data_IF_082351732138
#
_entry.id   IF_082351732138
#
_cell.length_a   1.000
_cell.length_b   1.000
_cell.length_c   1.000
_cell.angle_alpha   90.00
_cell.angle_beta   90.00
_cell.angle_gamma   90.00
#
_symmetry.space_group_name_H-M   'P 1'
#
loop_
_entity.id
_entity.type
_entity.pdbx_description
1 polymer ?
#
# COMPACT_ATOMS: atom_id res chain seq x y z
N UNK A 1 42.25 -1.40 4.23
CA UNK A 1 41.73 -2.30 5.31
C UNK A 1 40.24 -0.80 6.33
N UNK A 2 40.55 0.22 5.78
CA UNK A 2 39.84 1.31 6.35
C UNK A 2 38.05 1.55 6.09
N UNK A 3 37.82 0.46 4.83
CA UNK A 3 36.62 0.48 4.19
C UNK A 3 35.48 -0.12 5.40
N UNK A 4 36.03 -1.19 6.26
CA UNK A 4 35.57 -2.18 6.99
C UNK A 4 35.02 -1.29 9.01
N UNK A 5 35.63 -0.32 9.10
CA UNK A 5 35.92 0.46 10.36
C UNK A 5 34.59 1.48 10.42
N UNK A 6 34.56 2.22 8.79
CA UNK A 6 33.31 3.02 8.16
C UNK A 6 31.66 2.37 8.11
N UNK A 7 31.87 0.91 7.95
CA UNK A 7 30.99 -0.07 8.07
C UNK A 7 30.58 0.22 9.66
N UNK A 8 31.78 -0.38 9.82
CA UNK A 8 31.26 -0.36 11.60
C UNK A 8 30.83 0.12 12.29
N UNK A 9 30.69 1.48 12.23
CA UNK A 9 30.84 3.15 12.47
C UNK A 9 29.50 3.47 12.42
N UNK A 10 28.79 3.34 11.16
CA UNK A 10 27.58 3.50 10.27
C UNK A 10 27.00 1.98 10.71
N UNK A 11 27.10 1.03 10.97
CA UNK A 11 26.12 0.36 11.66
C UNK A 11 25.74 0.20 13.36
N UNK A 12 27.21 0.71 13.87
CA UNK A 12 26.56 1.21 15.30
C UNK A 12 25.98 2.35 15.82
N UNK A 13 26.43 3.35 14.45
CA UNK A 13 25.42 4.67 14.23
C UNK A 13 23.36 4.14 13.91
N UNK A 14 23.71 3.08 12.65
CA UNK A 14 22.62 2.84 12.33
C UNK A 14 21.73 2.44 13.99
N UNK A 15 22.09 1.09 14.80
CA UNK A 15 22.13 0.48 15.86
C UNK A 15 21.73 1.37 16.54
N UNK A 16 22.69 2.83 17.23
CA UNK A 16 22.07 3.61 18.26
C UNK A 16 20.96 4.42 17.53
N UNK A 17 21.02 4.53 16.63
CA UNK A 17 19.58 5.38 16.07
C UNK A 17 18.55 4.34 15.73
N UNK A 18 18.55 3.16 16.40
CA UNK A 18 17.31 2.65 15.72
C UNK A 18 16.88 2.09 16.96
N UNK A 19 17.78 2.44 18.19
CA UNK A 19 17.48 2.38 19.53
C UNK A 19 16.79 3.66 19.79
N UNK A 20 16.04 4.89 18.88
CA UNK A 20 15.16 5.41 19.25
C UNK A 20 13.81 5.13 18.46
N UNK A 21 13.86 4.30 17.48
CA UNK A 21 12.88 3.93 16.40
C UNK A 21 12.25 2.29 16.70
N UNK A 22 11.12 2.61 17.51
CA UNK A 22 10.56 1.60 17.38
C UNK A 22 8.92 1.65 17.59
N UNK A 23 7.59 1.05 16.87
CA UNK A 23 6.56 1.13 17.04
C UNK A 23 5.20 -0.17 16.44
N UNK A 24 4.76 -0.83 16.70
CA UNK A 24 3.40 -1.79 15.73
C UNK A 24 2.25 -1.27 15.97
N UNK A 25 0.76 -1.48 15.85
CA UNK A 25 0.83 -3.03 15.40
C UNK A 25 -0.64 -3.03 14.50
N UNK A 26 -0.75 -3.51 13.76
CA UNK A 26 -1.84 -3.62 12.55
C UNK A 26 -1.06 -3.05 11.16
N UNK A 27 0.06 -3.58 10.62
CA UNK A 27 0.49 -3.54 9.28
C UNK A 27 0.64 -4.75 8.45
N UNK A 28 -0.07 -4.05 7.04
CA UNK A 28 0.24 -4.74 5.28
C UNK A 28 1.80 -5.04 5.57
N UNK A 29 1.69 -6.37 4.83
CA UNK A 29 3.17 -6.83 4.41
C UNK A 29 3.84 -5.78 2.89
N UNK A 30 2.82 -5.68 2.26
CA UNK A 30 2.69 -5.41 0.59
C UNK A 30 1.61 -4.29 1.27
N UNK A 31 1.44 -3.11 0.13
CA UNK A 31 0.64 -1.92 0.90
C UNK A 31 0.93 -0.96 1.58
N UNK A 32 0.33 0.25 1.79
CA UNK A 32 0.40 1.26 2.88
C UNK A 32 0.82 1.14 4.29
N UNK A 33 0.29 2.13 5.18
CA UNK A 33 0.98 1.66 6.56
C UNK A 33 0.16 0.60 7.06
N UNK A 34 -1.39 -0.05 6.67
CA UNK A 34 -1.91 -0.12 7.75
C UNK A 34 -3.10 -1.50 6.82
N UNK A 35 -3.11 -1.17 5.74
CA UNK A 35 -4.15 -1.98 4.43
C UNK A 35 -2.30 -3.12 4.03
N UNK A 36 -3.14 -4.35 3.85
CA UNK A 36 -2.87 -5.83 3.13
C UNK A 36 -2.81 -5.51 2.05
N UNK A 37 -2.18 -5.79 1.16
CA UNK A 37 -2.72 -6.14 -0.17
C UNK A 37 -3.26 -7.16 -0.60
N UNK A 38 -3.81 -7.87 -1.81
CA UNK A 38 -4.88 -9.13 -2.17
C UNK A 38 -3.64 -9.98 -2.63
N UNK A 39 -2.12 -10.02 -3.04
CA UNK A 39 -1.35 -10.65 -2.75
C UNK A 39 0.01 -11.23 -2.16
N UNK A 40 0.33 -12.02 -1.89
CA UNK A 40 1.42 -12.46 -0.99
C UNK A 40 2.90 -12.54 -1.50
N UNK A 41 3.66 -12.62 -0.73
CA UNK A 41 4.82 -12.64 -0.80
C UNK A 41 5.33 -13.89 -1.51
N UNK A 42 6.64 -13.67 -2.61
CA UNK A 42 6.55 -14.80 -3.76
C UNK A 42 7.47 -16.06 -2.83
N UNK A 43 6.95 -17.28 -2.90
CA UNK A 43 7.48 -18.58 -2.56
C UNK A 43 9.03 -18.61 -2.27
N UNK A 44 9.61 -18.66 -0.79
CA UNK A 44 10.93 -18.52 -0.39
C UNK A 44 11.35 -17.23 -0.14
N UNK A 45 10.78 -15.64 -0.68
CA UNK A 45 10.73 -14.67 0.26
C UNK A 45 10.46 -14.63 1.09
N UNK A 46 11.49 -14.01 2.17
CA UNK A 46 11.29 -13.34 3.38
C UNK A 46 11.50 -11.70 3.37
N UNK A 47 10.78 -11.00 3.99
CA UNK A 47 11.01 -9.78 4.87
C UNK A 47 10.64 -9.49 5.99
N UNK A 48 11.54 -8.29 6.60
CA UNK A 48 11.74 -7.64 8.00
C UNK A 48 11.02 -6.34 7.85
N UNK A 49 9.80 -6.15 8.83
CA UNK A 49 9.70 -4.70 8.96
C UNK A 49 9.61 -4.45 10.73
N UNK A 50 10.20 -2.91 10.86
CA UNK A 50 10.36 -1.84 12.04
C UNK A 50 9.11 -0.90 11.67
N UNK A 51 8.26 -0.63 12.51
CA UNK A 51 7.26 0.23 12.59
C UNK A 51 7.66 1.60 13.48
N UNK A 52 7.31 2.36 13.79
CA UNK A 52 7.42 3.36 14.67
C UNK A 52 6.01 4.33 14.66
N UNK A 53 5.27 4.70 15.64
CA UNK A 53 4.12 5.53 16.17
C UNK A 53 4.32 5.91 17.25
N UNK A 54 3.77 7.28 16.87
CA UNK A 54 4.16 9.11 17.74
C UNK A 54 2.78 9.98 17.85
N UNK A 55 2.29 9.82 19.34
CA UNK A 55 1.50 10.80 19.74
C UNK A 55 2.11 11.58 20.72
N UNK A 56 1.55 12.59 21.07
CA UNK A 56 1.06 13.67 21.93
C UNK A 56 -0.11 14.48 22.11
N UNK A 57 -0.35 14.71 23.60
CA UNK A 57 -1.00 15.74 23.72
C UNK A 57 -0.47 16.51 25.15
N UNK A 58 -0.48 18.03 25.17
CA UNK A 58 -0.33 18.31 26.22
C UNK A 58 -1.65 19.68 26.82
N UNK A 59 -1.46 19.24 27.99
CA UNK A 59 -2.70 20.40 28.71
C UNK A 59 -2.31 20.98 29.49
N UNK A 60 -2.67 22.15 29.81
CA UNK A 60 -1.82 23.17 30.56
C UNK A 60 -3.23 23.34 31.64
N UNK A 61 -3.24 23.45 33.09
CA UNK A 61 -3.61 23.88 34.25
C UNK A 61 -3.59 25.25 34.77
N UNK A 62 -4.40 25.83 34.71
CA UNK A 62 -4.63 27.14 35.83
C UNK A 62 -4.76 26.89 37.04
N UNK A 63 -4.09 27.16 37.94
CA UNK A 63 -4.58 27.24 39.48
C UNK A 63 -5.35 28.79 39.84
N UNK A 64 -6.27 28.43 41.18
CA UNK A 64 -6.32 29.78 41.63
C UNK A 64 -5.56 30.67 41.27
N UNK A 65 -4.26 30.87 41.77
CA UNK A 65 -3.11 31.86 42.27
C UNK A 65 -2.45 32.07 40.99
N UNK A 66 -3.05 31.55 39.85
CA UNK A 66 -2.36 32.07 38.69
C UNK A 66 -1.10 31.10 38.17
N UNK A 67 -0.84 30.37 39.15
CA UNK A 67 0.18 29.20 38.49
C UNK A 67 -0.15 28.39 37.68
N UNK A 68 0.37 28.25 36.72
CA UNK A 68 0.32 27.61 35.42
C UNK A 68 1.13 25.86 35.44
N UNK A 69 0.57 25.17 35.82
CA UNK A 69 0.99 23.41 35.41
C UNK A 69 0.99 23.04 34.44
N UNK A 70 1.48 22.29 33.42
CA UNK A 70 1.05 21.45 32.08
C UNK A 70 1.63 20.01 32.45
N UNK A 71 1.01 19.24 32.02
CA UNK A 71 1.01 17.86 31.76
C UNK A 71 1.17 17.45 30.13
N UNK A 72 2.21 16.63 30.03
CA UNK A 72 2.40 15.99 28.36
C UNK A 72 2.03 14.49 28.66
N UNK A 73 0.94 14.17 27.74
CA UNK A 73 0.85 12.87 27.62
C UNK A 73 1.56 12.37 26.22
N UNK A 74 2.33 11.45 26.52
CA UNK A 74 3.09 10.90 25.08
C UNK A 74 2.44 9.28 25.00
N UNK A 75 2.00 9.09 23.30
CA UNK A 75 1.61 7.73 23.15
C UNK A 75 2.76 7.08 22.04
N UNK A 76 3.69 6.42 22.56
CA UNK A 76 4.88 5.59 21.80
C UNK A 76 4.46 4.15 22.04
N UNK A 77 4.49 3.32 20.62
CA UNK A 77 4.58 2.20 20.48
C UNK A 77 5.87 1.32 20.25
N UNK A 78 6.62 0.48 20.71
CA UNK A 78 7.42 -0.39 19.70
C UNK A 78 7.03 -1.62 18.97
N UNK A 79 7.62 -1.96 17.92
CA UNK A 79 7.46 -3.40 17.16
C UNK A 79 8.35 -3.59 15.82
N UNK A 80 8.18 -5.18 15.80
CA UNK A 80 8.95 -5.98 14.90
C UNK A 80 7.93 -7.08 14.09
N UNK A 81 8.19 -7.04 12.53
CA UNK A 81 7.49 -7.93 11.90
C UNK A 81 8.01 -8.60 11.18
N UNK A 82 7.96 -10.07 10.74
CA UNK A 82 8.04 -11.02 9.92
C UNK A 82 7.77 -11.65 9.04
N UNK A 83 7.76 -11.72 7.63
CA UNK A 83 7.14 -12.43 6.73
C UNK A 83 7.74 -13.21 5.96
N UNK A 84 7.01 -14.27 5.83
CA UNK A 84 7.50 -15.56 5.02
C UNK A 84 6.62 -16.17 3.86
N UNK A 85 7.04 -16.08 2.43
CA UNK A 85 6.12 -17.12 1.71
C UNK A 85 6.63 -18.28 1.75
N UNK A 86 5.87 -19.06 1.98
CA UNK A 86 6.22 -20.23 2.22
C UNK A 86 5.52 -21.19 1.01
N UNK A 87 4.39 -20.68 0.20
CA UNK A 87 3.77 -21.44 -0.95
C UNK A 87 3.74 -20.12 -2.02
N UNK A 88 3.00 -20.65 -3.37
CA UNK A 88 2.94 -19.74 -3.96
C UNK A 88 1.47 -18.46 -4.03
N UNK A 89 0.57 -19.15 -2.77
CA UNK A 89 -0.53 -18.49 -2.49
C UNK A 89 -0.81 -17.76 -1.06
N UNK A 90 0.56 -18.64 0.39
CA UNK A 90 0.87 -18.58 1.16
C UNK A 90 1.55 -17.75 1.41
N UNK A 91 1.73 -17.05 2.68
CA UNK A 91 2.37 -16.65 3.56
C UNK A 91 2.17 -16.68 4.90
N UNK A 92 3.29 -16.38 5.96
CA UNK A 92 2.95 -16.85 7.64
C UNK A 92 3.40 -15.35 7.52
N UNK A 93 3.22 -14.35 9.14
CA UNK A 93 3.40 -13.51 9.64
C UNK A 93 3.44 -13.53 10.89
N UNK A 94 4.32 -13.16 11.63
CA UNK A 94 5.27 -12.71 13.69
C UNK A 94 5.36 -11.55 13.48
N UNK A 95 4.41 -10.95 14.42
CA UNK A 95 4.60 -9.18 14.64
C UNK A 95 4.74 -9.39 16.39
N UNK A 96 5.43 -8.83 16.78
CA UNK A 96 5.81 -8.65 18.27
C UNK A 96 5.53 -7.05 18.39
N UNK A 97 5.02 -6.49 19.49
CA UNK A 97 5.17 -5.48 19.79
C UNK A 97 6.29 -5.41 20.93
N UNK A 98 7.01 -5.04 20.93
CA UNK A 98 8.47 -4.73 22.07
C UNK A 98 8.24 -3.58 22.71
N UNK A 99 7.44 -2.40 22.24
CA UNK A 99 7.91 -1.62 23.61
C UNK A 99 6.10 -1.21 23.46
N UNK A 100 5.55 -0.55 24.61
CA UNK A 100 4.10 0.35 24.63
C UNK A 100 3.82 1.25 25.96
N UNK A 101 3.81 2.40 25.46
CA UNK A 101 3.15 3.38 26.72
C UNK A 101 1.85 2.44 27.24
N UNK A 102 1.93 2.59 28.27
CA UNK A 102 0.40 2.31 29.06
C UNK A 102 -0.52 2.92 30.07
N UNK A 103 0.36 3.87 30.24
CA UNK A 103 0.41 5.08 31.60
C UNK A 103 -0.37 4.40 32.81
N UNK A 104 0.39 3.29 33.09
CA UNK A 104 0.37 2.81 34.11
C UNK A 104 1.32 3.35 35.20
N UNK A 105 0.71 4.24 36.49
CA UNK A 105 1.93 4.94 36.73
C UNK A 105 3.13 5.51 36.80
N UNK A 106 4.06 5.36 37.31
CA UNK A 106 5.16 6.49 36.99
C UNK A 106 5.74 6.04 35.97
N UNK A 107 5.54 6.85 34.68
CA UNK A 107 6.22 5.95 33.49
C UNK A 107 6.15 4.57 33.01
N UNK A 108 4.69 4.14 33.12
CA UNK A 108 4.20 2.79 32.94
C UNK A 108 4.21 2.48 31.44
N UNK A 109 4.65 1.31 31.29
CA UNK A 109 5.12 0.76 29.84
C UNK A 109 5.02 -0.80 29.62
N UNK A 110 4.77 -1.29 28.67
CA UNK A 110 4.61 -2.92 28.17
C UNK A 110 6.10 -3.21 27.71
N UNK A 111 6.82 -4.19 28.07
CA UNK A 111 7.71 -4.72 27.44
C UNK A 111 8.67 -5.98 27.68
N UNK A 112 7.69 -7.15 26.79
CA UNK A 112 6.86 -6.77 25.66
C UNK A 112 5.84 -6.90 25.47
N UNK A 113 4.92 -6.18 24.73
CA UNK A 113 3.75 -6.41 24.85
C UNK A 113 3.36 -7.12 23.82
N UNK A 114 1.73 -7.21 23.15
CA UNK A 114 1.63 -8.72 22.44
C UNK A 114 1.96 -9.34 21.27
N UNK A 115 1.63 -10.70 20.83
CA UNK A 115 2.48 -11.02 19.66
C UNK A 115 1.49 -11.17 19.17
N UNK A 116 1.24 -11.00 17.59
CA UNK A 116 0.21 -10.97 16.27
C UNK A 116 1.48 -12.64 15.74
N UNK A 117 0.05 -13.63 14.77
CA UNK A 117 0.50 -14.83 14.09
C UNK A 117 -0.29 -14.11 13.15
N UNK A 118 0.17 -14.13 11.72
CA UNK A 118 -0.59 -14.08 10.73
C UNK A 118 -0.59 -15.20 9.41
N UNK A 119 -1.52 -16.14 9.10
CA UNK A 119 -1.88 -16.58 8.16
C UNK A 119 -2.72 -15.70 6.98
N UNK A 120 -1.71 -15.71 5.66
CA UNK A 120 -2.48 -14.70 4.46
C UNK A 120 -2.53 -15.62 3.36
N UNK A 121 -3.74 -15.70 2.62
CA UNK A 121 -3.12 -16.28 1.19
C UNK A 121 -3.76 -15.03 0.22
N UNK A 122 -3.68 -15.30 -0.80
CA UNK A 122 -3.85 -14.36 -1.52
C UNK A 122 -3.02 -14.55 -3.15
N UNK A 123 -3.55 -13.41 -4.34
CA UNK A 123 -3.05 -13.43 -5.72
C UNK A 123 -3.36 -14.70 -6.64
N UNK A 124 -5.26 -14.45 -5.97
CA UNK A 124 -5.94 -15.02 -6.86
C UNK A 124 -6.43 -13.78 -8.20
N UNK A 125 -6.17 -14.09 -8.89
CA UNK A 125 -6.83 -13.18 -9.94
C UNK A 125 -7.93 -13.48 -11.07
N UNK A 126 -8.62 -12.42 -10.84
CA UNK A 126 -10.27 -12.30 -11.81
C UNK A 126 -9.32 -12.31 -13.46
N UNK A 127 -9.84 -12.42 -14.90
CA UNK A 127 -9.78 -12.75 -16.22
C UNK A 127 -8.79 -11.74 -16.24
N UNK A 128 -9.04 -10.62 -16.37
CA UNK A 128 -8.23 -9.35 -16.50
C UNK A 128 -6.74 -9.69 -16.06
N UNK A 129 -6.76 -10.08 -14.61
CA UNK A 129 -5.29 -9.87 -13.72
C UNK A 129 -5.12 -8.69 -13.12
N UNK A 130 -5.75 -7.43 -13.34
CA UNK A 130 -6.27 -6.38 -12.62
C UNK A 130 -6.67 -6.53 -11.01
N UNK A 131 -7.43 -7.32 -10.69
CA UNK A 131 -8.28 -7.53 -9.78
C UNK A 131 -7.29 -8.67 -9.17
N UNK A 132 -6.85 -8.88 -7.86
CA UNK A 132 -6.33 -9.78 -6.53
C UNK A 132 -6.95 -9.53 -5.47
N UNK A 133 -7.70 -11.03 -5.41
CA UNK A 133 -8.55 -11.28 -3.86
C UNK A 133 -7.39 -12.49 -3.25
N UNK A 134 -7.46 -12.20 -1.99
CA UNK A 134 -6.65 -13.01 -0.87
C UNK A 134 -8.06 -13.00 0.60
N UNK A 135 -7.20 -13.45 1.45
CA UNK A 135 -7.81 -13.60 2.63
C UNK A 135 -6.47 -13.12 3.61
N UNK A 136 -6.80 -12.96 5.10
CA UNK A 136 -5.80 -13.26 6.52
C UNK A 136 -6.51 -13.44 7.24
N UNK A 137 -5.68 -14.66 8.05
CA UNK A 137 -6.30 -15.20 9.58
C UNK A 137 -5.24 -14.17 10.42
N UNK A 138 -5.30 -13.65 11.80
CA UNK A 138 -5.12 -12.91 12.46
C UNK A 138 -5.17 -13.47 14.06
N UNK A 139 -4.06 -13.64 14.74
CA UNK A 139 -4.42 -14.36 15.57
C UNK A 139 -3.37 -13.53 17.13
N UNK A 140 -4.25 -12.60 17.83
CA UNK A 140 -3.59 -12.18 18.95
C UNK A 140 -2.85 -13.34 19.97
N UNK A 141 -1.86 -12.85 20.61
CA UNK A 141 -1.61 -13.87 21.87
C UNK A 141 -1.27 -12.12 23.38
N UNK A 142 -1.98 -12.29 23.74
CA UNK A 142 -1.79 -11.43 25.03
C UNK A 142 -0.49 -11.66 25.83
N UNK A 143 0.35 -11.21 25.70
CA UNK A 143 2.09 -11.20 26.25
C UNK A 143 2.10 -10.18 27.28
N UNK A 144 1.59 -8.68 26.93
CA UNK A 144 1.80 -7.91 27.94
C UNK A 144 1.22 -7.74 29.23
N UNK A 145 1.72 -7.21 30.07
CA UNK A 145 1.29 -7.09 31.72
C UNK A 145 0.29 -6.33 31.66
N UNK A 146 -0.04 -5.09 30.79
CA UNK A 146 -1.35 -3.83 31.37
C UNK A 146 -2.03 -4.48 29.66
N UNK A 147 -3.03 -4.17 30.17
CA UNK A 147 -4.21 -4.32 28.85
C UNK A 147 -5.51 -3.66 29.23
N UNK A 148 -6.14 -2.43 27.90
CA UNK A 148 -6.90 -1.90 28.26
C UNK A 148 -6.50 -0.70 28.10
N UNK A 149 -5.18 -0.11 27.27
CA UNK A 149 -4.60 1.25 27.11
C UNK A 149 -5.75 2.35 26.66
N UNK A 150 -4.97 3.57 27.22
CA UNK A 150 -5.78 4.62 26.84
C UNK A 150 -4.97 4.81 25.44
N UNK A 151 -5.46 5.67 24.51
CA UNK A 151 -5.19 6.04 23.29
C UNK A 151 -4.49 4.77 22.08
N UNK A 152 -5.00 3.37 22.86
CA UNK A 152 -4.71 2.65 21.48
C UNK A 152 -5.67 1.59 21.52
N UNK A 153 -5.86 1.21 20.37
CA UNK A 153 -7.08 0.14 19.83
C UNK A 153 -7.03 -0.90 20.94
N UNK A 154 -8.88 -1.39 21.12
CA UNK A 154 -9.36 -2.17 22.32
C UNK A 154 -8.35 -3.67 22.36
N UNK A 155 -7.69 -3.79 23.51
CA UNK A 155 -7.39 -5.48 23.74
C UNK A 155 -7.98 -5.52 25.63
N UNK A 156 -8.39 -6.40 25.68
CA UNK A 156 -9.12 -7.33 26.45
C UNK A 156 -8.18 -8.21 27.10
N UNK A 157 -6.52 -8.39 26.92
CA UNK A 157 -5.97 -9.23 27.52
C UNK A 157 -5.97 -10.53 27.22
N UNK A 158 -6.67 -11.00 26.33
CA UNK A 158 -6.96 -12.65 25.85
C UNK A 158 -6.55 -12.38 24.35
N UNK A 159 -6.77 -13.80 24.66
CA UNK A 159 -6.48 -14.46 22.54
C UNK A 159 -7.65 -13.90 22.24
N UNK A 160 -7.18 -12.93 20.98
CA UNK A 160 -7.95 -12.65 19.94
C UNK A 160 -7.74 -13.08 18.74
N UNK A 161 -9.10 -13.24 17.85
CA UNK A 161 -8.86 -13.85 16.55
C UNK A 161 -9.60 -12.87 15.07
N UNK A 162 -9.13 -12.81 14.23
CA UNK A 162 -9.52 -12.18 13.50
C UNK A 162 -9.43 -12.37 12.07
N UNK A 163 -11.13 -12.39 11.08
CA UNK A 163 -10.70 -12.94 9.75
C UNK A 163 -10.76 -11.97 8.84
N UNK A 164 -10.27 -11.58 7.48
CA UNK A 164 -10.11 -10.78 6.99
C UNK A 164 -9.98 -10.89 5.44
N UNK A 165 -10.95 -10.56 4.60
CA UNK A 165 -11.06 -10.38 3.19
C UNK A 165 -9.70 -9.62 2.65
N UNK A 166 -9.38 -9.53 1.31
CA UNK A 166 -8.99 -8.74 0.95
C UNK A 166 -8.88 -8.64 -0.89
N UNK A 167 -8.55 -7.64 -1.27
CA UNK A 167 -9.10 -6.64 -2.57
C UNK A 167 -8.10 -5.67 -2.87
N UNK A 168 -7.41 -6.14 -3.79
CA UNK A 168 -6.55 -4.83 -4.49
C UNK A 168 -6.67 -5.41 -6.17
N UNK A 169 -6.51 -3.65 -6.55
CA UNK A 169 -6.45 -3.43 -8.07
C UNK A 169 -5.26 -3.25 -8.26
N UNK A 170 -4.39 -3.27 -9.49
CA UNK A 170 -3.41 -2.82 -10.45
C UNK A 170 -3.35 -2.67 -11.34
N UNK A 171 -3.00 -0.93 -11.78
CA UNK A 171 -3.12 -1.01 -13.20
C UNK A 171 -2.05 -1.62 -13.73
N UNK A 172 -1.21 -2.31 -13.44
CA UNK A 172 -0.08 -3.05 -14.01
C UNK A 172 0.36 -4.95 -13.71
N UNK A 173 -1.40 -5.52 -14.06
CA UNK A 173 -0.78 -6.93 -13.18
C UNK A 173 0.41 -7.52 -13.09
N UNK A 174 1.61 -7.43 -13.73
CA UNK A 174 2.39 -7.31 -14.14
C UNK A 174 3.61 -7.67 -12.87
N UNK A 175 3.26 -6.14 -12.42
CA UNK A 175 3.97 -5.35 -11.82
C UNK A 175 3.35 -4.63 -11.07
N UNK A 176 2.70 -5.00 -10.00
CA UNK A 176 1.87 -4.30 -8.98
C UNK A 176 1.97 -3.18 -8.54
N UNK A 177 3.91 -3.07 -7.81
CA UNK A 177 4.32 -1.95 -7.23
C UNK A 177 5.01 -0.61 -7.91
N UNK A 178 4.85 -0.97 -9.59
CA UNK A 178 5.38 -0.14 -10.52
C UNK A 178 4.49 1.33 -10.73
N UNK A 179 2.77 0.96 -10.62
CA UNK A 179 2.26 1.77 -11.31
C UNK A 179 1.13 1.80 -9.84
N UNK A 180 -0.26 2.79 -10.34
CA UNK A 180 -1.59 2.86 -9.28
C UNK A 180 -2.01 1.54 -9.43
N UNK A 181 -2.11 1.73 -7.47
CA UNK A 181 -2.76 0.43 -6.62
C UNK A 181 -3.45 0.96 -5.92
N UNK A 182 -4.84 0.62 -5.82
CA UNK A 182 -5.66 0.42 -4.64
C UNK A 182 -5.98 -1.09 -4.23
N UNK A 183 -6.33 -0.75 -2.96
CA UNK A 183 -6.23 -1.67 -1.97
C UNK A 183 -7.41 -1.40 -0.99
N UNK A 184 -8.45 -2.40 -0.48
CA UNK A 184 -9.32 -2.66 -0.23
C UNK A 184 -9.31 -3.49 0.64
N UNK A 185 -9.65 -3.33 2.39
CA UNK A 185 -9.70 -4.95 3.07
C UNK A 185 -11.40 -4.53 4.07
N UNK A 186 -11.69 -5.76 4.23
CA UNK A 186 -12.43 -5.92 5.87
C UNK A 186 -12.66 -6.70 6.06
N UNK A 187 -12.72 -6.94 7.63
CA UNK A 187 -12.68 -7.95 8.59
C UNK A 187 -13.00 -8.00 9.79
N UNK A 188 -13.46 -9.03 10.69
CA UNK A 188 -14.10 -9.56 11.66
C UNK A 188 -13.14 -9.96 12.49
N UNK A 189 -13.20 -8.84 13.74
CA UNK A 189 -12.16 -9.52 15.00
C UNK A 189 -13.09 -9.69 16.48
N UNK A 190 -12.77 -10.91 16.62
CA UNK A 190 -13.75 -11.26 17.87
C UNK A 190 -12.40 -10.93 19.18
N UNK A 191 -12.70 -10.35 20.29
CA UNK A 191 -12.33 -10.31 21.46
C UNK A 191 -12.50 -11.31 22.21
N UNK A 192 -12.10 -12.12 22.77
CA UNK A 192 -12.43 -12.93 23.82
C UNK A 192 -12.92 -12.17 25.44
N UNK A 193 -13.32 -11.29 25.49
CA UNK A 193 -13.57 -10.89 26.56
C UNK A 193 -14.78 -11.20 27.85
N UNK A 194 -15.38 -12.15 27.39
CA UNK A 194 -16.10 -12.83 28.16
C UNK A 194 -15.83 -13.06 29.66
N UNK A 195 -16.74 -12.49 30.48
CA UNK A 195 -16.11 -12.42 31.97
C UNK A 195 -14.78 -12.04 32.29
N UNK A 196 -13.88 -11.18 31.31
CA UNK A 196 -13.01 -10.19 31.98
C UNK A 196 -13.61 -8.99 32.67
N UNK A 197 -12.80 -8.74 33.66
CA UNK A 197 -12.59 -7.79 34.27
C UNK A 197 -11.81 -6.90 34.14
N UNK A 198 -12.08 -5.59 33.24
CA UNK A 198 -10.69 -5.02 32.76
C UNK A 198 -10.64 -3.56 33.79
N UNK A 199 -11.50 -4.03 35.17
CA UNK A 199 -10.70 -2.87 36.36
C UNK A 199 -10.03 -3.17 37.27
N UNK A 200 -9.15 -2.34 37.36
CA UNK A 200 -8.22 -2.29 38.43
C UNK A 200 -8.74 -2.32 39.79
N UNK A 201 -9.44 -1.72 40.02
CA UNK A 201 -10.10 -2.01 41.55
C UNK A 201 -11.42 -3.02 41.43
N UNK A 202 -11.07 -4.36 42.38
CA UNK A 202 -11.90 -5.34 42.65
C UNK A 202 -13.11 -4.98 43.12
N UNK A 203 -13.77 -4.19 43.57
CA UNK A 203 -15.10 -3.76 43.72
C UNK A 203 -15.76 -3.42 42.96
N UNK A 204 -15.65 -3.32 41.16
CA UNK A 204 -16.39 -3.15 40.21
C UNK A 204 -15.97 -3.81 39.39
N UNK A 205 -17.19 -5.42 39.33
CA UNK A 205 -17.26 -5.90 38.07
C UNK A 205 -18.07 -5.98 37.17
N UNK A 206 -17.87 -5.16 36.29
CA UNK A 206 -18.33 -4.81 35.04
C UNK A 206 -18.02 -6.39 33.87
N UNK A 207 -18.34 -7.43 34.37
CA UNK A 207 -18.63 -8.52 33.48
C UNK A 207 -19.52 -9.14 32.89
N UNK A 208 -18.68 -9.16 31.27
CA UNK A 208 -19.52 -8.99 29.97
C UNK A 208 -20.05 -10.46 30.03
N UNK A 209 -21.52 -10.40 29.24
CA UNK A 209 -21.62 -11.92 29.19
C UNK A 209 -21.51 -12.08 27.87
N UNK A 210 -20.81 -11.77 26.80
CA UNK A 210 -20.32 -12.06 25.63
C UNK A 210 -19.25 -11.01 25.19
N UNK A 211 -18.56 -12.08 24.24
CA UNK A 211 -17.81 -11.54 23.64
C UNK A 211 -17.38 -10.32 22.78
N UNK A 212 -16.76 -8.63 23.02
CA UNK A 212 -17.03 -8.12 22.10
C UNK A 212 -16.47 -8.52 20.39
N UNK A 213 -16.79 -7.85 19.19
CA UNK A 213 -16.73 -8.41 17.77
C UNK A 213 -17.05 -6.69 17.45
N UNK A 214 -15.90 -6.44 15.99
CA UNK A 214 -15.56 -5.32 15.44
C UNK A 214 -15.92 -5.56 14.26
N UNK A 215 -15.82 -5.10 13.68
CA UNK A 215 -15.47 -4.64 11.65
C UNK A 215 -14.77 -3.92 11.87
N UNK A 216 -13.30 -4.57 11.00
CA UNK A 216 -11.81 -3.70 10.77
C UNK A 216 -12.07 -3.53 9.29
N UNK A 217 -11.64 -2.29 8.82
CA UNK A 217 -11.76 -2.31 7.22
C UNK A 217 -11.01 -0.63 6.81
N UNK A 218 -10.46 -0.67 5.27
CA UNK A 218 -10.71 0.48 5.01
C UNK A 218 -9.61 0.25 3.55
N UNK A 219 -9.55 1.16 2.75
CA UNK A 219 -9.18 1.80 1.40
C UNK A 219 -8.20 2.20 0.95
N UNK A 220 -6.96 2.27 0.27
CA UNK A 220 -5.75 2.93 0.26
C UNK A 220 -5.88 3.01 -1.73
N UNK A 221 -5.55 4.17 -2.24
CA UNK A 221 -4.56 4.31 -3.21
C UNK A 221 -3.27 5.06 -3.26
N UNK A 222 -2.74 4.14 -4.11
CA UNK A 222 -1.06 4.00 -3.95
C UNK A 222 -0.43 4.87 -5.59
N UNK A 223 0.00 5.79 -5.31
CA UNK A 223 0.88 6.13 -6.38
C UNK A 223 2.32 6.17 -6.53
N UNK A 224 2.66 5.04 -7.32
CA UNK A 224 4.47 4.86 -7.17
C UNK A 224 4.81 5.92 -8.22
N UNK A 225 6.36 6.46 -7.88
CA UNK A 225 7.08 6.93 -9.16
C UNK A 225 8.33 6.29 -8.65
N UNK A 226 9.45 6.50 -9.33
CA UNK A 226 11.08 5.71 -9.74
C UNK A 226 11.36 5.91 -8.07
N UNK A 227 11.32 6.91 -7.12
CA UNK A 227 11.95 7.13 -5.69
C UNK A 227 11.03 7.00 -4.68
N UNK A 228 9.88 8.10 -4.97
CA UNK A 228 8.84 8.11 -3.90
C UNK A 228 7.04 7.27 -4.22
N UNK A 229 6.72 6.80 -3.04
CA UNK A 229 5.07 6.16 -3.62
C UNK A 229 4.25 6.91 -2.61
N UNK A 230 3.53 7.91 -3.41
CA UNK A 230 2.40 8.29 -2.15
C UNK A 230 1.26 7.99 -2.37
N UNK A 231 0.99 7.67 -1.14
CA UNK A 231 -0.09 6.94 -0.29
C UNK A 231 -1.31 7.75 -0.09
N UNK A 232 -2.75 7.42 0.02
CA UNK A 232 -3.49 7.81 0.77
C UNK A 232 -4.62 6.70 1.22
N UNK A 233 -4.31 7.03 2.41
CA UNK A 233 -5.43 5.52 3.35
C UNK A 233 -6.58 5.98 4.17
N UNK A 234 -7.44 5.36 3.95
CA UNK A 234 -8.31 5.05 4.94
C UNK A 234 -8.71 4.34 5.78
N UNK A 235 -8.79 4.07 7.40
CA UNK A 235 -8.80 3.16 7.68
C UNK A 235 -9.69 3.17 9.02
N UNK A 236 -10.16 2.26 9.62
CA UNK A 236 -11.20 2.32 11.07
C UNK A 236 -12.27 1.14 11.59
N UNK A 237 -12.98 1.48 12.08
CA UNK A 237 -13.26 0.09 12.80
C UNK A 237 -14.61 0.27 12.89
N UNK A 238 -15.66 -0.75 13.47
CA UNK A 238 -17.21 -0.56 13.59
C UNK A 238 -17.61 -1.74 14.82
N UNK A 239 -17.70 -0.93 15.83
CA UNK A 239 -18.07 -2.40 16.82
C UNK A 239 -19.45 -2.64 16.61
N UNK A 240 -19.73 -4.13 16.54
CA UNK A 240 -20.89 -5.10 16.26
C UNK A 240 -21.57 -5.37 17.57
N UNK A 241 -20.77 -5.96 18.34
CA UNK A 241 -20.50 -5.90 20.20
C UNK A 241 -19.89 -5.18 20.56
N UNK A 242 -20.05 -4.18 21.69
CA UNK A 242 -19.14 -3.29 22.33
C UNK A 242 -18.55 -3.50 23.46
N UNK A 243 -17.25 -3.39 23.49
CA UNK A 243 -16.55 -3.55 24.74
C UNK A 243 -17.39 -2.93 25.91
N UNK A 244 -16.83 -3.90 26.79
CA UNK A 244 -17.38 -3.36 28.84
C UNK A 244 -17.34 -1.42 28.72
N UNK A 245 -18.11 -0.80 29.98
CA UNK A 245 -18.10 0.23 30.02
C UNK A 245 -16.91 0.86 30.52
N UNK A 246 -15.97 -0.40 30.96
CA UNK A 246 -14.92 0.27 31.56
C UNK A 246 -13.67 0.09 30.55
N UNK A 247 -14.02 -0.33 29.37
CA UNK A 247 -13.09 -0.19 28.10
C UNK A 247 -12.63 1.16 27.95
N UNK A 248 -11.43 1.64 27.56
CA UNK A 248 -11.55 3.02 27.33
C UNK A 248 -11.50 2.87 25.67
N UNK A 249 -11.41 2.32 24.86
CA UNK A 249 -11.25 2.11 23.42
C UNK A 249 -12.82 1.73 23.24
N UNK A 250 -13.40 1.81 23.60
CA UNK A 250 -14.69 1.19 23.27
C UNK A 250 -16.00 2.20 22.19
N UNK A 251 -15.55 2.98 21.18
CA UNK A 251 -15.81 3.91 20.27
C UNK A 251 -15.34 3.41 19.16
N UNK A 252 -16.16 3.39 18.16
CA UNK A 252 -15.78 3.70 17.18
C UNK A 252 -14.88 4.76 16.21
N UNK A 253 -13.83 4.56 15.60
CA UNK A 253 -12.84 5.50 14.75
C UNK A 253 -12.71 5.35 13.64
N UNK A 254 -12.28 6.46 13.31
CA UNK A 254 -12.19 6.64 11.38
C UNK A 254 -10.93 7.53 11.34
N UNK A 255 -9.96 7.32 10.48
CA UNK A 255 -8.36 7.77 10.03
C UNK A 255 -8.61 7.75 8.49
N UNK A 256 -7.79 9.34 8.08
CA UNK A 256 -7.21 9.45 7.00
C UNK A 256 -5.99 9.41 7.25
N UNK A 257 -5.01 8.56 6.54
CA UNK A 257 -3.77 9.01 6.96
C UNK A 257 -2.91 8.85 5.26
N UNK A 258 -2.26 9.95 4.97
CA UNK A 258 -1.76 10.55 3.45
C UNK A 258 -0.14 10.26 3.91
N UNK A 259 0.43 9.37 2.91
CA UNK A 259 1.75 8.68 3.32
C UNK A 259 2.66 9.34 2.19
N UNK A 260 4.12 8.95 2.38
CA UNK A 260 5.45 8.75 1.38
C UNK A 260 6.25 7.84 2.00
N UNK A 261 6.44 6.79 0.20
CA UNK A 261 7.46 5.81 1.07
C UNK A 261 8.42 5.62 0.15
N UNK A 262 10.00 6.07 0.45
CA UNK A 262 11.07 6.04 0.27
C UNK A 262 11.29 5.08 -0.24
N UNK A 263 11.66 4.78 -1.37
CA UNK A 263 12.40 3.65 -1.70
C UNK A 263 14.09 3.96 -1.99
N UNK A 264 14.80 3.52 -1.05
CA UNK A 264 15.92 3.74 -0.87
C UNK A 264 17.28 3.08 -1.92
N UNK A 265 16.79 1.50 -1.46
CA UNK A 265 17.21 0.91 -2.57
C UNK A 265 16.03 -0.45 -2.69
N UNK A 266 16.76 -0.87 -3.53
CA UNK A 266 15.79 -2.49 -3.96
C UNK A 266 15.08 -3.38 -3.14
N UNK A 267 15.88 -3.55 -1.82
CA UNK A 267 16.12 -3.95 -0.57
C UNK A 267 15.30 -3.36 0.52
N UNK A 268 15.37 -1.98 0.58
CA UNK A 268 15.40 -1.42 1.19
C UNK A 268 14.50 -0.05 1.25
N UNK A 269 13.03 0.00 2.18
CA UNK A 269 12.55 1.33 2.07
C UNK A 269 11.48 1.69 3.15
N UNK A 270 11.49 3.38 3.26
CA UNK A 270 11.20 4.10 4.98
C UNK A 270 9.63 4.55 4.17
N UNK A 271 8.89 4.21 5.15
CA UNK A 271 7.64 4.84 4.66
C UNK A 271 7.07 5.91 6.18
N UNK A 272 6.94 7.16 5.58
CA UNK A 272 6.37 8.10 6.48
C UNK A 272 4.78 8.04 6.64
N UNK A 273 3.69 8.48 7.44
CA UNK A 273 2.57 8.91 7.38
C UNK A 273 1.88 9.10 8.54
N UNK A 274 0.86 10.29 8.12
CA UNK A 274 0.80 10.83 9.32
C UNK A 274 -0.96 10.88 9.42
N UNK A 275 -2.01 10.34 10.35
CA UNK A 275 -2.87 9.39 10.82
C UNK A 275 -3.42 11.04 11.63
N UNK A 276 -5.08 11.45 10.65
CA UNK A 276 -5.79 12.40 11.11
C UNK A 276 -7.02 11.76 11.35
N UNK A 277 -7.39 11.97 13.04
CA UNK A 277 -8.81 11.28 13.59
C UNK A 277 -9.96 12.02 12.54
N UNK A 278 -11.05 11.75 11.67
CA UNK A 278 -12.13 12.13 11.20
C UNK A 278 -13.34 12.11 11.70
N UNK A 279 -13.30 10.86 12.74
CA UNK A 279 -14.30 10.81 14.17
C UNK A 279 -14.34 11.43 15.06
N UNK A 280 -15.79 12.36 15.63
CA UNK A 280 -15.44 12.89 16.59
C UNK A 280 -14.95 12.49 17.62
N UNK A 281 -14.40 13.34 18.76
CA UNK A 281 -13.95 13.09 20.48
C UNK A 281 -14.85 12.97 21.20
N UNK A 282 -14.96 11.56 21.43
CA UNK A 282 -15.64 11.09 22.50
C UNK A 282 -15.00 10.22 23.75
N UNK A 283 -14.83 10.77 24.67
CA UNK A 283 -14.18 10.47 25.96
C UNK A 283 -14.68 9.18 26.66
N UNK A 284 -14.74 8.35 26.50
CA UNK A 284 -15.22 6.90 27.57
C UNK A 284 -14.57 6.70 29.16
N UNK A 285 -14.12 7.92 29.49
CA UNK A 285 -14.00 7.77 30.87
C UNK A 285 -15.33 8.10 31.42
N UNK A 286 -15.60 6.65 31.87
CA UNK A 286 -17.01 6.72 32.47
C UNK A 286 -16.48 6.26 34.00
N UNK A 287 -17.63 6.64 34.84
CA UNK A 287 -17.60 7.16 36.30
C UNK A 287 -17.23 6.24 36.53
N UNK A 288 -17.12 4.45 35.85
CA UNK A 288 -16.41 3.06 36.53
C UNK A 288 -15.05 2.86 36.53
N UNK A 289 -14.38 3.90 36.13
CA UNK A 289 -12.82 3.62 35.73
C UNK A 289 -12.27 4.26 36.78
N UNK A 290 -11.84 3.61 38.16
CA UNK A 290 -11.45 4.04 39.12
C UNK A 290 -9.80 4.42 38.61
N UNK A 291 -9.62 5.42 37.59
CA UNK A 291 -8.38 5.89 36.93
C UNK A 291 -8.24 7.52 36.90
N UNK A 292 -7.35 7.85 37.61
CA UNK A 292 -6.52 9.35 37.71
C UNK A 292 -6.33 9.73 36.46
N UNK A 293 -6.87 9.04 35.57
CA UNK A 293 -7.06 9.25 33.92
C UNK A 293 -7.79 11.05 33.89
N UNK A 294 -7.47 11.88 33.36
CA UNK A 294 -8.20 12.94 33.23
C UNK A 294 -8.95 12.67 32.28
N UNK A 295 -10.38 13.46 32.03
CA UNK A 295 -11.92 13.18 31.87
C UNK A 295 -11.56 14.17 30.43
N UNK A 296 -10.40 15.11 29.93
CA UNK A 296 -10.35 15.76 28.52
C UNK A 296 -9.17 14.97 27.97
N UNK A 297 -8.75 13.73 28.20
CA UNK A 297 -8.06 12.80 26.88
C UNK A 297 -8.91 12.23 26.39
N UNK A 298 -8.38 12.18 25.00
CA UNK A 298 -9.28 11.21 24.02
C UNK A 298 -8.83 9.81 23.97
N UNK A 299 -10.60 9.51 23.64
CA UNK A 299 -10.06 7.92 23.66
C UNK A 299 -8.97 7.27 22.73
N UNK A 300 -8.95 8.30 21.74
CA UNK A 300 -7.84 7.75 20.74
C UNK A 300 -7.02 8.75 20.24
N UNK A 301 -6.20 8.93 19.56
CA UNK A 301 -5.12 9.88 19.18
C UNK A 301 -6.03 10.30 18.11
N UNK A 302 -5.91 12.14 18.36
CA UNK A 302 -6.29 12.86 17.74
C UNK A 302 -5.76 13.03 15.90
N UNK A 303 -4.57 12.80 15.96
CA UNK A 303 -3.46 12.23 15.29
C UNK A 303 -2.25 11.93 15.29
N UNK A 304 -1.19 11.17 14.78
CA UNK A 304 -0.63 10.51 15.13
C UNK A 304 0.37 10.26 13.98
N UNK A 305 1.60 10.14 13.98
CA UNK A 305 3.13 9.79 13.34
C UNK A 305 3.23 8.49 12.77
N UNK A 306 3.27 7.79 11.57
CA UNK A 306 4.09 7.13 11.84
C UNK A 306 4.67 6.55 10.76
N UNK A 307 6.03 5.92 11.13
CA UNK A 307 7.08 5.65 10.66
C UNK A 307 7.70 3.79 10.25
N UNK A 308 7.95 3.39 9.37
CA UNK A 308 7.88 1.73 8.98
C UNK A 308 9.56 1.52 8.46
N UNK A 309 10.05 1.00 8.68
CA UNK A 309 11.86 0.57 7.62
C UNK A 309 11.06 -0.85 6.99
N UNK A 310 11.25 -1.16 5.63
CA UNK A 310 10.87 -2.65 5.73
C UNK A 310 12.32 -2.77 4.54
N UNK A 311 12.69 -4.23 4.48
CA UNK A 311 13.83 -4.79 4.59
C UNK A 311 13.60 -6.14 3.99
N UNK A 312 13.93 -5.98 2.95
CA UNK A 312 13.80 -7.74 1.80
C UNK A 312 14.93 -8.39 1.47
N UNK A 313 15.62 -8.74 2.12
CA UNK A 313 16.65 -9.73 2.33
C UNK A 313 17.13 -10.16 0.48
N UNK A 314 16.10 -11.14 1.01
CA UNK A 314 15.92 -12.23 0.02
C UNK A 314 14.88 -12.27 -1.08
N UNK A 315 14.98 -11.44 -2.30
CA UNK A 315 13.84 -11.28 -3.13
C UNK A 315 14.56 -11.70 -4.60
N UNK A 316 14.75 -13.12 -4.78
CA UNK A 316 15.52 -13.51 -6.17
C UNK A 316 14.84 -12.84 -7.37
N UNK A 317 13.16 -12.64 -7.46
CA UNK A 317 12.67 -11.66 -7.92
C UNK A 317 13.34 -10.47 -8.73
N UNK A 318 12.83 -9.29 -7.03
CA UNK A 318 14.00 -7.87 -7.31
C UNK A 318 15.54 -7.89 -8.07
N UNK A 319 16.12 -9.09 -7.96
CA UNK A 319 17.45 -9.07 -8.27
C UNK A 319 17.45 -8.82 -9.89
N UNK A 320 16.76 -9.55 -10.07
CA UNK A 320 16.38 -9.41 -11.47
C UNK A 320 15.54 -8.32 -12.28
N UNK A 321 14.76 -7.83 -11.40
CA UNK A 321 14.00 -6.27 -11.91
C UNK A 321 14.61 -5.24 -12.04
N UNK A 322 15.91 -4.91 -10.39
CA UNK A 322 16.67 -3.76 -10.40
C UNK A 322 17.54 -4.06 -11.55
N UNK A 323 17.79 -5.09 -12.18
CA UNK A 323 19.29 -5.18 -13.23
C UNK A 323 18.27 -4.37 -14.21
N UNK A 324 17.14 -5.14 -14.71
CA UNK A 324 15.88 -4.57 -15.71
C UNK A 324 15.41 -3.40 -15.76
N UNK A 325 15.43 -2.37 -14.41
CA UNK A 325 14.80 -1.17 -14.44
C UNK A 325 16.36 -0.32 -14.70
N UNK A 326 17.05 -0.38 -14.29
CA UNK A 326 18.46 0.21 -14.87
C UNK A 326 18.92 0.01 -16.02
N UNK A 327 18.69 -1.30 -17.13
CA UNK A 327 18.70 -1.60 -18.71
C UNK A 327 17.72 -0.85 -19.19
N UNK A 328 16.15 -0.76 -18.61
CA UNK A 328 15.03 -0.50 -19.74
C UNK A 328 14.61 1.10 -19.26
N UNK A 329 14.97 1.78 -18.07
CA UNK A 329 15.38 3.27 -18.33
C UNK A 329 16.35 3.88 -19.66
N UNK A 330 17.35 3.11 -19.69
CA UNK A 330 18.58 2.98 -20.44
C UNK A 330 18.15 3.10 -22.12
N UNK A 331 17.48 2.07 -22.12
CA UNK A 331 16.71 1.53 -23.51
C UNK A 331 15.44 1.88 -23.65
N UNK A 332 14.95 2.62 -23.56
CA UNK A 332 13.34 3.17 -23.43
C UNK A 332 13.50 4.63 -24.25
N UNK A 333 14.60 5.08 -23.76
CA UNK A 333 14.67 6.71 -23.99
C UNK A 333 15.47 6.07 -25.30
N UNK A 334 16.39 5.44 -25.56
CA UNK A 334 16.72 5.21 -26.71
C UNK A 334 15.99 4.22 -27.76
N UNK A 335 14.79 3.27 -27.67
CA UNK A 335 13.53 3.09 -28.34
C UNK A 335 13.03 3.63 -28.76
N UNK A 336 12.36 4.81 -28.09
CA UNK A 336 11.58 5.77 -28.24
C UNK A 336 12.01 6.85 -29.24
N UNK A 337 13.44 6.87 -29.20
CA UNK A 337 14.31 7.98 -30.38
C UNK A 337 14.25 7.00 -31.91
N UNK A 338 14.70 5.97 -31.52
CA UNK A 338 14.71 4.83 -33.02
C UNK A 338 12.95 4.74 -33.38
N UNK A 339 12.26 5.12 -32.64
CA UNK A 339 10.74 4.22 -33.02
C UNK A 339 10.47 5.65 -34.12
N UNK A 340 10.71 6.98 -33.16
CA UNK A 340 10.58 8.43 -34.19
C UNK A 340 11.08 8.43 -35.09
N UNK A 341 12.30 8.12 -35.47
CA UNK A 341 13.02 8.01 -36.18
C UNK A 341 13.04 6.84 -37.28
N UNK A 342 12.51 5.55 -37.51
CA UNK A 342 11.60 4.66 -37.81
C UNK A 342 10.17 5.18 -38.66
N UNK A 343 9.80 5.91 -37.86
CA UNK A 343 8.56 6.48 -38.32
C UNK A 343 8.78 7.74 -39.20
N UNK A 344 9.73 8.51 -38.50
CA UNK A 344 9.94 9.76 -40.24
C UNK A 344 10.63 9.08 -41.36
N UNK A 345 11.29 8.03 -41.39
CA UNK A 345 11.77 7.92 -42.31
C UNK A 345 10.41 6.81 -43.18
N UNK A 346 9.77 5.93 -42.29
CA UNK A 346 8.58 5.43 -43.35
C UNK A 346 7.63 6.75 -43.86
N UNK A 347 7.23 7.86 -43.43
CA UNK A 347 6.67 8.54 -43.83
C UNK A 347 7.59 9.48 -45.01
N UNK A 348 9.13 9.36 -45.34
CA UNK A 348 9.25 10.15 -46.18
C UNK A 348 9.45 8.80 -47.34
N UNK A 349 9.59 7.64 -46.67
CA UNK A 349 9.53 6.54 -47.82
C UNK A 349 8.16 6.19 -48.90
N UNK A 350 6.94 6.67 -47.75
CA UNK A 350 5.14 6.67 -48.27
C UNK A 350 4.85 8.22 -49.09
N UNK A 351 6.08 9.35 -48.73
CA UNK A 351 5.97 10.29 -49.68
C UNK A 351 5.96 10.37 -51.50
N UNK A 352 7.92 9.65 -50.81
CA UNK A 352 8.41 8.87 -52.59
C UNK A 352 7.61 8.31 -53.29
N UNK A 353 7.23 7.29 -52.82
CA UNK A 353 6.04 6.50 -52.97
C UNK A 353 5.14 7.10 -54.03
N UNK A 354 4.61 7.94 -53.38
CA UNK A 354 3.02 8.80 -53.63
C UNK A 354 3.24 9.55 -54.59
N UNK A 355 4.66 10.64 -54.77
CA UNK A 355 5.26 11.00 -56.17
C UNK A 355 5.33 10.02 -57.38
N UNK A 356 5.98 8.83 -56.75
CA UNK A 356 5.83 7.83 -58.08
C UNK A 356 4.58 6.80 -58.75
N UNK A 357 3.84 6.98 -57.83
CA UNK A 357 2.77 6.48 -58.42
C UNK A 357 1.41 7.27 -59.13
N UNK A 358 2.23 9.04 -58.70
CA UNK A 358 1.45 10.07 -59.73
C UNK A 358 1.83 10.05 -60.95
N UNK A 359 3.37 9.53 -60.72
CA UNK A 359 3.86 9.51 -62.37
C UNK A 359 3.36 8.87 -63.16
N UNK A 360 3.43 7.46 -62.50
CA UNK A 360 3.03 6.31 -63.08
C UNK A 360 1.60 6.39 -63.74
N UNK A 361 0.30 7.21 -62.77
CA UNK A 361 -0.45 7.60 -63.21
C UNK A 361 -0.57 8.37 -64.47
N UNK A 362 0.00 9.42 -64.36
CA UNK A 362 0.66 10.32 -65.96
C UNK A 362 0.74 9.68 -66.73
N UNK A 363 1.80 8.31 -66.59
CA UNK A 363 1.82 7.50 -67.46
C UNK A 363 0.90 6.82 -68.49
N UNK A 364 0.12 6.09 -67.62
CA UNK A 364 -0.64 5.49 -68.03
C UNK A 364 -1.82 6.20 -68.93
N UNK A 365 -2.00 7.13 -68.44
CA UNK A 365 -3.47 7.89 -69.17
C UNK A 365 -2.52 8.94 -70.47
N UNK A 366 -1.35 9.25 -70.64
CA UNK A 366 -0.58 9.32 -71.97
C UNK A 366 -0.57 8.27 -72.85
N UNK A 367 -0.39 6.92 -72.20
CA UNK A 367 -0.33 5.78 -73.01
C UNK A 367 -1.70 5.17 -73.27
N UNK A 368 -2.61 5.34 -72.87
CA UNK A 368 -4.52 5.27 -73.43
C UNK A 368 -4.74 6.58 -74.18
N UNK A 369 -3.82 7.78 -73.61
CA UNK A 369 -4.17 8.88 -75.15
C UNK A 369 -3.61 8.09 -76.78
N UNK A 370 -2.65 7.65 -76.45
CA UNK A 370 -1.81 7.48 -77.57
C UNK A 370 -2.18 5.80 -78.52
N UNK A 371 -3.14 5.08 -77.12
CA UNK A 371 -3.54 3.78 -77.77
C UNK A 371 -4.85 4.31 -78.59
N UNK A 372 -5.74 5.66 -78.12
CA UNK A 372 -7.01 5.95 -78.47
C UNK A 372 -6.91 6.20 -80.22
N UNK A 373 -5.41 7.26 -79.86
CA UNK A 373 -5.04 8.00 -81.12
C UNK A 373 -4.56 6.83 -82.56
N UNK A 374 -4.18 5.79 -81.85
CA UNK A 374 -3.66 4.38 -82.93
C UNK A 374 -4.73 3.98 -82.88
N UNK A 375 -6.01 3.84 -81.91
CA UNK A 375 -6.98 2.50 -82.78
C UNK A 375 -7.84 3.46 -83.69
N UNK A 376 -7.93 5.04 -83.45
CA UNK A 376 -8.26 6.07 -84.81
C UNK A 376 -7.64 6.14 -86.07
N UNK A 377 -6.78 6.29 -85.93
CA UNK A 377 -5.68 6.06 -86.85
C UNK A 377 -5.74 4.75 -88.00
N UNK A 378 -6.01 3.57 -87.23
CA UNK A 378 -6.08 1.85 -87.48
C UNK A 378 -7.81 2.12 -87.93
N UNK A 379 -8.63 2.50 -87.67
CA UNK A 379 -10.19 2.39 -87.99
C UNK A 379 -10.09 3.72 -89.26
N UNK A 380 -9.37 4.72 -89.07
CA UNK A 380 -9.22 5.15 -91.13
C UNK A 380 -8.50 4.40 -91.42
N UNK A 381 -7.77 3.64 -91.40
CA UNK A 381 -7.32 2.70 -92.60
C UNK A 381 -8.06 1.34 -92.89
N UNK A 382 -8.51 1.42 -92.30
CA UNK A 382 -9.57 0.34 -92.39
C UNK A 382 -10.80 0.48 -93.38
N UNK A 383 -11.23 1.79 -93.12
CA UNK A 383 -12.05 2.25 -93.49
C UNK A 383 -11.83 2.82 -94.99
N UNK A 384 -10.52 3.34 -95.48
CA UNK A 384 -10.06 3.71 -96.75
C UNK A 384 -9.79 1.84 -97.50
N UNK A 385 -9.26 0.55 -96.43
CA UNK A 385 -9.63 -0.58 -97.55
C UNK A 385 -10.08 -1.57 -97.34
N UNK A 386 -11.66 -0.88 -97.14
CA UNK A 386 -12.69 -1.05 -97.49
C UNK A 386 -13.92 -0.40 -98.83
N UNK A 387 -13.47 0.94 -98.49
CA UNK A 387 -13.81 1.61 -99.64
C UNK A 387 -13.57 1.37 -100.99
N UNK A 388 -11.79 0.88 -101.05
CA UNK A 388 -11.39 0.20 -102.34
C UNK A 388 -12.01 -0.88 -103.26
N UNK A 389 -12.56 -1.49 -101.97
CA UNK A 389 -13.24 -2.68 -102.45
C UNK A 389 -14.85 -2.89 -103.34
N UNK A 390 -15.11 -1.39 -103.64
CA UNK A 390 -16.33 -1.77 -104.07
C UNK A 390 -16.78 -1.17 -105.29
N UNK A 391 -16.18 -0.35 -105.81
CA UNK A 391 -15.60 0.07 -107.39
C UNK A 391 -15.16 -1.20 -108.14
N UNK A 392 -15.71 -2.07 -108.30
CA UNK A 392 -15.07 -3.03 -109.39
C UNK A 392 -16.46 -4.46 -109.61
N UNK A 393 -17.75 -4.01 -109.79
CA UNK A 393 -18.79 -5.17 -110.34
C UNK A 393 -19.67 -4.45 -111.69
#
# INVERSE_FOLDING_TARGET
>A
MKIKLYLIFYFIIFLAFSSFLIAGSEQGVSGPLYLSSGWTLPKGDFTFHTNSRFYFNNKTFYSSDNSVSAITYWDIHGSLEFYYGFAKHFQAGLSQILYQDNHKGAGGYNFPDDLFLNLKTGGFSAKSGAWNFGGKLMVRIPLADHHNIILEPYSAGQIEAGIFGLASYSSSPNFPESKLNVHLNLGLLDHNDHAVNLNESETLTDLKKHNSREIIGGAAVIFPTSLFDFSAELYGNYYISKPPATAFSRHNYLYFSPGITYKSFYWLSFAFGFDIRLTPNKSSASSLINSDLPNYLPTYPRWRVNFKMRVNPVSKLKKRFAKEETDTVISTENKEKTVYEKIADEKKHIEKAEVELENIIKQRQKLDEILNRLKKALDVKNSEKNGEGKEKK
#
